data_IF_515470273888
#
_entry.id   IF_515470273888
#
_cell.length_a   1.000
_cell.length_b   1.000
_cell.length_c   1.000
_cell.angle_alpha   90.00
_cell.angle_beta   90.00
_cell.angle_gamma   90.00
#
_symmetry.space_group_name_H-M   'P 1'
#
loop_
_entity.id
_entity.type
_entity.pdbx_description
1 polymer ?
#
# COMPACT_ATOMS: atom_id res chain seq x y z
N UNK A 1 11.94 17.18 8.23
CA UNK A 1 11.87 16.10 7.34
C UNK A 1 12.63 16.30 5.88
N UNK A 2 13.69 15.84 5.76
CA UNK A 2 14.36 16.67 4.03
C UNK A 2 13.41 16.60 2.85
N UNK A 3 12.69 15.00 2.72
CA UNK A 3 12.39 15.50 1.34
C UNK A 3 11.17 14.63 1.75
N UNK A 4 9.98 14.40 1.07
CA UNK A 4 8.59 13.78 1.09
C UNK A 4 8.74 12.26 -0.42
N UNK A 5 8.54 11.18 0.20
CA UNK A 5 8.62 9.95 -0.89
C UNK A 5 7.23 9.62 -1.10
N UNK A 6 6.44 9.23 -2.12
CA UNK A 6 5.35 8.08 -2.36
C UNK A 6 5.52 7.53 -3.25
N UNK A 7 5.68 6.44 -2.51
CA UNK A 7 5.09 5.05 -3.34
C UNK A 7 3.93 4.68 -3.84
N UNK A 8 3.64 4.44 -5.08
CA UNK A 8 2.27 4.38 -5.60
C UNK A 8 2.30 2.71 -5.91
N UNK A 9 1.93 1.77 -5.42
CA UNK A 9 1.75 0.49 -5.53
C UNK A 9 0.62 0.12 -6.81
N UNK A 10 0.35 -0.23 -7.84
CA UNK A 10 -1.07 -0.08 -8.30
C UNK A 10 -0.78 -1.37 -9.86
N UNK A 11 -1.79 -1.65 -10.16
CA UNK A 11 -2.36 -2.94 -11.57
C UNK A 11 -3.27 -3.45 -11.99
N UNK A 12 -3.99 -3.87 -12.31
CA UNK A 12 -4.91 -4.56 -12.88
C UNK A 12 -5.81 -5.71 -11.71
N UNK A 13 -6.90 -5.87 -11.98
CA UNK A 13 -8.23 -6.23 -11.67
C UNK A 13 -8.38 -7.22 -12.68
N UNK A 14 -8.04 -8.17 -13.37
CA UNK A 14 -7.96 -9.16 -14.27
C UNK A 14 -9.26 -9.53 -14.28
N UNK A 15 -10.43 -9.72 -14.73
CA UNK A 15 -11.36 -10.05 -15.61
C UNK A 15 -11.38 -10.07 -16.74
N UNK A 16 -11.63 -11.63 -17.20
CA UNK A 16 -11.76 -11.86 -18.74
C UNK A 16 -12.24 -10.84 -19.66
N UNK A 17 -12.88 -9.62 -18.65
CA UNK A 17 -13.78 -8.65 -19.78
C UNK A 17 -13.18 -7.42 -20.19
N UNK A 18 -12.76 -7.29 -20.96
CA UNK A 18 -12.16 -5.58 -22.09
C UNK A 18 -13.13 -4.33 -21.12
N UNK A 19 -12.80 -3.74 -20.83
CA UNK A 19 -11.91 -3.05 -20.16
C UNK A 19 -11.07 -3.64 -18.80
N UNK A 20 -10.06 -3.84 -18.30
CA UNK A 20 -9.84 -3.98 -16.91
C UNK A 20 -9.93 -2.88 -16.28
N UNK A 21 -9.90 -3.23 -14.73
CA UNK A 21 -10.35 -2.28 -14.34
C UNK A 21 -8.84 -2.26 -13.18
N UNK A 22 -7.86 -0.58 -13.29
CA UNK A 22 -7.08 -0.68 -12.29
C UNK A 22 -7.62 -0.12 -11.15
N UNK A 23 -6.33 -0.62 -10.37
CA UNK A 23 -6.20 -0.40 -8.48
C UNK A 23 -5.01 0.45 -8.39
N UNK A 24 -4.85 1.44 -7.44
CA UNK A 24 -3.46 1.82 -6.88
C UNK A 24 -3.62 1.82 -5.08
N UNK A 25 -2.85 1.95 -4.44
CA UNK A 25 -2.10 2.45 -3.10
C UNK A 25 -1.37 2.99 -3.34
N UNK A 26 -1.35 4.24 -2.37
CA UNK A 26 -0.48 5.04 -2.07
C UNK A 26 0.45 4.99 -0.94
N UNK A 27 1.58 4.46 -0.30
CA UNK A 27 2.49 4.77 0.76
C UNK A 27 3.12 6.48 0.50
N UNK A 28 3.39 6.72 1.76
CA UNK A 28 3.96 7.98 2.33
C UNK A 28 5.18 7.59 3.17
N UNK A 29 6.17 7.96 2.44
CA UNK A 29 7.24 8.24 3.25
C UNK A 29 8.15 9.16 3.69
N UNK A 30 9.20 10.24 4.89
CA UNK A 30 10.02 10.73 4.96
C UNK A 30 11.14 9.89 4.39
N UNK A 31 11.94 10.57 3.66
CA UNK A 31 13.16 10.77 3.14
C UNK A 31 14.43 11.47 4.07
N UNK A 32 14.84 10.88 3.59
CA UNK A 32 16.79 11.70 4.29
C UNK A 32 17.29 12.63 2.79
N UNK A 33 16.84 11.88 2.02
CA UNK A 33 17.63 12.54 0.77
C UNK A 33 16.94 12.42 -0.56
N UNK A 34 16.57 13.00 -1.31
CA UNK A 34 16.18 12.84 -2.58
C UNK A 34 16.57 12.03 -3.47
N UNK A 35 16.33 10.53 -3.84
CA UNK A 35 16.86 10.04 -4.80
C UNK A 35 16.75 10.62 -6.53
N UNK A 36 17.79 10.37 -7.34
CA UNK A 36 17.53 10.75 -9.08
C UNK A 36 16.61 10.10 -9.33
N UNK A 37 15.71 10.50 -10.66
CA UNK A 37 14.96 9.64 -11.65
C UNK A 37 15.51 8.52 -11.87
N UNK A 38 16.72 7.78 -11.81
CA UNK A 38 17.14 6.95 -12.43
C UNK A 38 17.88 6.10 -10.99
N UNK A 39 17.53 6.37 -9.95
CA UNK A 39 18.09 5.54 -8.75
C UNK A 39 16.48 5.10 -8.53
N UNK A 40 15.72 5.86 -8.50
CA UNK A 40 13.81 6.29 -8.30
C UNK A 40 13.69 4.95 -9.02
N UNK A 41 13.85 4.45 -10.37
CA UNK A 41 13.57 3.63 -11.40
C UNK A 41 13.77 2.17 -10.88
N UNK A 42 15.21 2.53 -10.46
CA UNK A 42 15.72 1.32 -9.91
C UNK A 42 15.35 0.83 -8.71
N UNK A 43 14.95 1.62 -7.61
CA UNK A 43 13.85 1.13 -6.59
C UNK A 43 12.40 0.63 -7.04
N UNK A 44 11.87 1.06 -7.87
CA UNK A 44 10.59 0.85 -7.99
C UNK A 44 10.71 -0.49 -8.51
N UNK A 45 11.72 -0.85 -9.40
CA UNK A 45 11.99 -2.31 -10.04
C UNK A 45 12.31 -3.51 -8.86
N UNK A 46 13.11 -2.97 -8.66
CA UNK A 46 14.05 -3.75 -7.09
C UNK A 46 12.54 -4.12 -6.29
N UNK A 47 11.43 -2.99 -5.69
CA UNK A 47 10.36 -3.17 -5.02
C UNK A 47 9.60 -4.18 -5.66
N UNK A 48 8.94 -4.24 -7.28
CA UNK A 48 8.41 -5.06 -7.59
C UNK A 48 9.38 -6.24 -7.65
N UNK A 49 10.09 -6.10 -7.94
CA UNK A 49 11.13 -7.65 -7.76
C UNK A 49 10.85 -8.57 -6.43
N UNK A 50 11.11 -7.52 -5.37
CA UNK A 50 10.27 -8.41 -3.96
C UNK A 50 9.22 -8.70 -3.87
N UNK A 51 8.33 -7.95 -4.41
CA UNK A 51 7.08 -8.44 -4.18
C UNK A 51 6.77 -9.38 -5.21
N UNK A 52 7.52 -9.97 -6.01
CA UNK A 52 7.44 -10.90 -7.04
C UNK A 52 7.69 -12.21 -6.13
N UNK A 53 8.97 -12.23 -4.96
CA UNK A 53 9.43 -13.10 -4.44
C UNK A 53 8.64 -13.62 -3.38
N UNK A 54 7.86 -12.30 -2.46
CA UNK A 54 7.63 -12.68 -1.45
C UNK A 54 5.74 -13.52 -1.74
N UNK A 55 5.83 -14.73 -0.96
CA UNK A 55 4.70 -15.34 -0.97
C UNK A 55 3.64 -15.02 0.49
N UNK A 56 3.94 -13.86 0.93
CA UNK A 56 3.32 -13.13 1.94
C UNK A 56 2.31 -11.72 1.32
N UNK A 57 3.25 -11.48 0.64
CA UNK A 57 2.81 -10.25 -0.11
C UNK A 57 2.18 -10.25 -1.14
N UNK A 58 2.48 -11.60 -1.93
CA UNK A 58 1.47 -12.21 -2.73
C UNK A 58 0.40 -12.83 -2.46
N UNK A 59 -0.18 -13.23 -1.02
CA UNK A 59 -1.42 -13.93 -0.63
C UNK A 59 -2.19 -12.52 -0.30
N UNK A 60 -1.92 -11.42 -0.14
CA UNK A 60 -2.89 -10.05 0.07
C UNK A 60 -3.50 -9.97 -0.97
N UNK A 61 -3.32 -10.57 -2.13
CA UNK A 61 -4.58 -10.60 -3.12
C UNK A 61 -4.63 -11.61 -4.20
N UNK A 62 -6.04 -11.49 -4.41
CA UNK A 62 -6.38 -12.77 -5.40
C UNK A 62 -5.52 -13.00 -6.62
N UNK A 63 -5.87 -14.37 -7.39
CA UNK A 63 -4.97 -14.77 -8.49
C UNK A 63 -5.20 -14.15 -9.93
N UNK A 64 -6.72 -13.76 -9.61
CA UNK A 64 -7.27 -12.45 -11.11
C UNK A 64 -6.79 -11.14 -10.83
N UNK A 65 -5.74 -11.10 -9.68
CA UNK A 65 -5.41 -9.38 -9.48
C UNK A 65 -4.00 -9.63 -9.83
N UNK A 66 -3.06 -8.38 -10.16
CA UNK A 66 -1.61 -8.10 -10.88
C UNK A 66 -1.22 -6.76 -10.04
N UNK A 67 -0.16 -7.13 -9.69
CA UNK A 67 0.61 -6.10 -9.01
C UNK A 67 1.34 -5.65 -10.71
N UNK A 68 1.15 -4.78 -11.37
CA UNK A 68 1.40 -3.85 -12.53
C UNK A 68 2.45 -2.98 -12.86
N UNK A 69 2.73 -2.01 -11.71
CA UNK A 69 3.93 -1.39 -10.91
C UNK A 69 3.72 -0.44 -10.12
N UNK A 70 5.35 -0.42 -9.82
CA UNK A 70 5.82 0.55 -8.53
C UNK A 70 5.95 1.76 -9.19
N UNK A 71 5.68 3.14 -8.59
CA UNK A 71 6.19 4.37 -8.66
C UNK A 71 6.74 5.02 -7.79
N UNK A 72 7.65 5.46 -7.89
CA UNK A 72 8.68 6.19 -6.81
C UNK A 72 8.68 7.41 -7.07
N UNK A 73 8.05 8.86 -6.09
CA UNK A 73 8.02 9.90 -6.42
C UNK A 73 8.34 10.85 -5.17
N UNK A 74 9.49 11.63 -5.47
CA UNK A 74 10.06 12.74 -4.64
C UNK A 74 9.47 13.74 -4.65
N UNK A 75 9.01 14.48 -3.27
CA UNK A 75 8.31 16.08 -3.70
C UNK A 75 9.37 16.70 -2.16
N UNK A 76 9.67 18.02 -2.37
CA UNK A 76 9.88 19.27 -2.01
C UNK A 76 8.90 19.22 -0.26
N UNK A 77 9.69 19.31 0.39
CA UNK A 77 9.39 19.17 2.35
C UNK A 77 7.78 19.79 2.28
N UNK A 78 8.06 21.83 1.59
CA UNK A 78 6.91 22.37 1.68
C UNK A 78 5.67 22.45 1.02
N UNK A 79 5.55 21.69 -0.04
CA UNK A 79 4.87 21.50 -1.10
C UNK A 79 5.35 21.85 -2.27
N UNK A 80 5.75 21.04 -3.07
CA UNK A 80 6.00 21.46 -4.41
C UNK A 80 5.70 20.19 -5.70
N UNK A 81 5.98 20.45 -6.82
CA UNK A 81 6.05 19.68 -7.65
C UNK A 81 7.04 18.06 -7.76
N UNK A 82 6.90 17.01 -7.95
CA UNK A 82 7.59 16.05 -8.01
C UNK A 82 8.89 16.43 -8.48
N UNK A 83 10.06 16.18 -7.69
CA UNK A 83 11.62 16.60 -8.04
C UNK A 83 12.14 15.13 -8.88
N UNK A 84 11.71 14.73 -8.57
CA UNK A 84 12.63 12.88 -9.19
C UNK A 84 11.37 11.65 -8.96
N UNK A 85 11.07 11.10 -10.36
CA UNK A 85 10.26 10.42 -10.53
C UNK A 85 10.71 8.87 -11.01
N UNK A 86 10.50 7.78 -10.61
CA UNK A 86 11.24 6.37 -11.23
C UNK A 86 9.51 5.90 -11.53
N UNK A 87 9.58 5.02 -12.43
CA UNK A 87 8.55 3.59 -12.80
C UNK A 87 9.20 2.67 -12.90
N UNK A 88 8.91 1.48 -12.23
CA UNK A 88 9.51 0.34 -12.64
C UNK A 88 8.57 -0.67 -14.20
N UNK A 89 9.91 -1.30 -14.62
CA UNK A 89 9.59 -1.81 -15.89
C UNK A 89 9.36 -3.42 -15.88
N UNK A 90 9.70 -3.88 -14.99
CA UNK A 90 9.14 -5.33 -14.63
C UNK A 90 7.28 -5.67 -15.16
N UNK A 91 7.82 -7.05 -15.78
CA UNK A 91 6.55 -7.58 -16.08
C UNK A 91 5.62 -7.25 -14.85
N UNK A 92 4.08 -7.24 -14.48
CA UNK A 92 3.35 -7.34 -13.91
C UNK A 92 3.57 -9.18 -13.40
N UNK A 93 2.65 -9.17 -12.18
CA UNK A 93 2.78 -10.28 -10.72
C UNK A 93 1.32 -10.44 -10.53
N UNK A 94 1.03 -11.90 -10.89
CA UNK A 94 -0.42 -12.24 -9.92
C UNK A 94 -0.14 -12.23 -8.42
N UNK A 95 -1.38 -12.22 -7.65
CA UNK A 95 -1.53 -12.33 -6.36
C UNK A 95 -2.01 -13.91 -6.28
N UNK A 96 -1.11 -14.57 -5.18
CA UNK A 96 -1.08 -15.99 -5.11
C UNK A 96 -2.42 -16.46 -4.44
N UNK A 97 -3.50 -16.01 -4.00
CA UNK A 97 -4.78 -16.27 -3.40
C UNK A 97 -5.66 -16.51 -3.99
N UNK A 98 -6.15 -17.90 -4.22
CA UNK A 98 -7.57 -18.42 -4.91
C UNK A 98 -8.67 -18.02 -4.31
N UNK A 99 -9.93 -17.45 -5.02
CA UNK A 99 -10.89 -17.27 -4.37
C UNK A 99 -11.66 -17.64 -5.57
N UNK A 100 -12.74 -18.28 -5.23
CA UNK A 100 -13.79 -18.55 -6.10
C UNK A 100 -14.78 -17.62 -6.47
N UNK A 101 -14.98 -16.88 -5.93
CA UNK A 101 -16.10 -15.50 -5.85
C UNK A 101 -15.47 -14.49 -5.34
N UNK A 102 -15.09 -13.56 -5.94
CA UNK A 102 -14.20 -12.10 -5.50
C UNK A 102 -15.48 -11.18 -5.77
N UNK A 103 -14.94 -10.17 -4.36
CA UNK A 103 -16.51 -9.23 -4.71
C UNK A 103 -16.07 -8.10 -5.15
N UNK A 104 -17.35 -7.48 -5.61
CA UNK A 104 -17.35 -6.65 -6.50
C UNK A 104 -15.79 -5.65 -6.61
N UNK A 105 -15.57 -5.42 -7.73
CA UNK A 105 -14.16 -3.92 -7.63
C UNK A 105 -14.12 -2.98 -6.72
N UNK A 106 -15.23 -2.62 -6.45
CA UNK A 106 -15.74 -1.46 -5.49
C UNK A 106 -15.17 -1.97 -3.82
N UNK A 107 -15.22 -2.94 -3.59
CA UNK A 107 -15.11 -3.55 -2.15
C UNK A 107 -13.64 -3.60 -1.63
N UNK A 108 -13.33 -2.76 -0.65
CA UNK A 108 -12.11 -2.64 -0.07
C UNK A 108 -11.50 -3.68 1.34
N UNK A 109 -10.34 -4.29 1.27
CA UNK A 109 -9.47 -4.24 2.69
C UNK A 109 -8.68 -3.00 3.20
N UNK A 110 -9.30 -2.68 4.43
CA UNK A 110 -8.72 -1.55 4.52
C UNK A 110 -7.82 -1.64 5.66
N UNK A 111 -6.15 -1.02 5.33
CA UNK A 111 -5.05 -1.19 6.92
C UNK A 111 -5.30 0.34 6.82
N UNK A 112 -5.64 0.63 8.45
CA UNK A 112 -5.71 1.71 8.69
C UNK A 112 -4.08 1.78 9.94
N UNK A 113 -3.66 3.07 9.06
CA UNK A 113 -2.51 3.79 9.61
C UNK A 113 -2.23 4.30 10.99
N UNK A 114 -1.60 3.76 12.13
CA UNK A 114 -1.88 4.77 13.58
C UNK A 114 -0.35 5.07 13.39
N UNK A 115 -0.53 6.17 13.85
CA UNK A 115 0.59 6.62 15.16
C UNK A 115 0.43 7.08 16.28
N UNK A 116 1.47 7.37 17.36
CA UNK A 116 1.66 7.44 18.40
C UNK A 116 0.96 9.25 19.04
N UNK A 117 0.35 9.27 17.66
CA UNK A 117 -0.07 11.31 18.27
C UNK A 117 -1.80 10.81 17.55
N UNK A 118 -2.81 11.04 18.98
CA UNK A 118 -3.88 11.15 18.48
C UNK A 118 -4.65 12.25 17.78
N UNK A 119 -5.81 11.67 16.52
CA UNK A 119 -6.12 12.71 15.92
C UNK A 119 -6.44 12.19 14.75
N UNK A 120 -7.14 12.68 13.83
CA UNK A 120 -7.75 12.19 12.62
C UNK A 120 -6.78 12.15 11.48
N UNK A 121 -6.07 13.53 11.64
CA UNK A 121 -4.80 14.42 10.64
C UNK A 121 -3.50 13.10 11.13
N UNK A 122 -3.46 12.24 12.06
CA UNK A 122 -2.06 11.47 12.38
C UNK A 122 -2.66 10.11 11.91
N UNK A 123 -3.81 9.50 11.24
CA UNK A 123 -4.36 8.57 11.09
C UNK A 123 -4.19 8.73 9.64
N UNK A 124 -3.57 7.27 8.76
CA UNK A 124 -3.70 7.34 7.52
C UNK A 124 -4.53 5.53 7.20
N UNK A 125 -4.99 5.92 5.73
CA UNK A 125 -5.82 4.44 5.27
C UNK A 125 -5.24 4.25 3.89
N UNK A 126 -5.25 2.66 3.95
CA UNK A 126 -5.17 2.27 2.63
C UNK A 126 -6.15 1.38 2.70
N UNK A 127 -6.59 1.54 0.93
CA UNK A 127 -7.74 1.03 0.34
C UNK A 127 -7.06 -0.31 -0.25
N UNK A 128 -7.17 -1.28 0.00
CA UNK A 128 -6.64 -2.77 -0.87
C UNK A 128 -7.87 -3.57 -1.66
N UNK A 129 -7.57 -3.51 -2.82
CA UNK A 129 -8.67 -4.83 -3.63
C UNK A 129 -8.95 -5.90 -2.60
N UNK A 130 -10.20 -5.89 -2.34
CA UNK A 130 -10.93 -7.15 -1.73
C UNK A 130 -10.98 -8.46 -1.77
N UNK A 131 -9.78 -9.48 -3.05
CA UNK A 131 -9.74 -10.03 -3.95
C UNK A 131 -9.00 -11.14 -2.95
N UNK A 132 -8.73 -11.15 -2.33
CA UNK A 132 -8.07 -12.36 -1.77
C UNK A 132 -9.11 -13.07 -0.71
N UNK A 133 -10.08 -12.06 -0.25
CA UNK A 133 -10.79 -12.51 0.98
C UNK A 133 -12.38 -12.95 0.63
N UNK A 134 -12.46 -14.22 1.14
CA UNK A 134 -14.16 -14.85 1.03
C UNK A 134 -14.66 -13.30 1.74
N UNK A 135 -15.99 -13.13 1.23
CA UNK A 135 -16.36 -12.13 1.75
C UNK A 135 -17.94 -13.30 2.58
N UNK A 136 -18.26 -13.09 3.94
CA UNK A 136 -19.11 -13.83 3.97
C UNK A 136 -20.31 -13.33 4.28
N UNK A 137 -21.26 -13.64 4.50
CA UNK A 137 -23.18 -13.27 4.14
C UNK A 137 -23.15 -12.05 4.89
N UNK A 138 -22.07 -11.93 6.28
CA UNK A 138 -22.45 -10.98 7.12
C UNK A 138 -21.66 -9.47 6.93
N UNK A 139 -20.75 -9.82 5.84
CA UNK A 139 -19.79 -8.40 5.22
C UNK A 139 -18.60 -8.48 5.92
N UNK A 140 -17.91 -10.24 6.51
CA UNK A 140 -16.45 -10.14 7.38
C UNK A 140 -15.71 -11.01 5.64
N UNK A 141 -14.63 -10.32 5.82
CA UNK A 141 -13.92 -10.72 5.31
C UNK A 141 -12.11 -11.50 6.45
N UNK A 142 -12.49 -13.08 6.17
CA UNK A 142 -12.27 -13.77 7.57
C UNK A 142 -10.99 -13.77 7.56
N UNK A 143 -9.99 -13.82 6.35
CA UNK A 143 -8.82 -13.80 6.58
C UNK A 143 -8.09 -12.28 6.23
N UNK A 144 -8.68 -11.22 6.07
CA UNK A 144 -8.24 -10.00 5.65
C UNK A 144 -6.88 -9.60 6.56
N UNK A 145 -7.13 -9.97 8.05
CA UNK A 145 -6.37 -8.96 9.00
C UNK A 145 -4.59 -10.67 8.90
N UNK A 146 -4.35 -11.41 8.38
CA UNK A 146 -3.78 -12.44 8.60
C UNK A 146 -2.86 -11.94 6.96
N UNK A 147 -3.32 -12.35 5.83
CA UNK A 147 -3.17 -11.94 4.68
C UNK A 147 -2.68 -10.50 3.94
N UNK A 148 -3.60 -9.16 4.56
CA UNK A 148 -3.67 -8.01 4.43
C UNK A 148 -2.03 -7.39 4.99
N UNK A 149 -2.04 -7.57 6.67
CA UNK A 149 -0.88 -6.88 7.43
C UNK A 149 0.15 -7.36 6.85
N UNK A 150 0.53 -8.52 6.58
CA UNK A 150 2.19 -8.69 5.73
C UNK A 150 2.31 -8.61 4.59
N UNK A 151 1.41 -8.30 3.85
CA UNK A 151 1.47 -7.46 2.57
C UNK A 151 1.72 -6.01 2.67
N UNK A 152 0.68 -5.64 3.46
CA UNK A 152 1.33 -3.72 3.88
C UNK A 152 2.62 -3.48 4.40
N UNK A 153 2.99 -4.47 5.34
CA UNK A 153 4.02 -4.00 6.20
C UNK A 153 5.53 -4.78 5.16
N UNK A 154 5.44 -5.82 4.74
CA UNK A 154 6.58 -6.07 3.40
C UNK A 154 6.96 -5.06 2.38
N UNK A 155 5.71 -4.74 1.90
CA UNK A 155 5.64 -3.60 0.70
C UNK A 155 6.56 -2.06 1.43
N UNK A 156 6.10 -1.88 2.75
CA UNK A 156 6.54 -0.69 3.52
C UNK A 156 7.66 -1.14 3.84
N UNK A 157 8.42 -1.99 4.31
CA UNK A 157 9.71 -2.56 4.16
C UNK A 157 10.41 -2.74 3.14
N UNK A 158 10.14 -3.21 2.19
CA UNK A 158 11.32 -3.66 0.74
C UNK A 158 11.54 -1.81 0.56
N UNK A 159 10.40 -1.01 0.19
CA UNK A 159 10.46 0.06 0.34
C UNK A 159 11.34 0.96 0.97
N UNK A 160 11.77 0.69 2.28
CA UNK A 160 12.70 1.01 3.00
C UNK A 160 13.94 1.01 3.10
N UNK A 161 14.45 -0.73 2.61
CA UNK A 161 15.43 -1.40 2.23
C UNK A 161 16.43 -0.78 1.01
N UNK A 162 15.48 -0.44 -0.10
CA UNK A 162 15.69 -0.37 -1.40
C UNK A 162 16.03 1.28 -1.43
N UNK A 163 15.05 1.83 -0.94
CA UNK A 163 15.94 3.31 -0.79
C UNK A 163 17.18 3.16 -0.04
N UNK A 164 17.73 2.29 0.95
CA UNK A 164 18.90 2.35 1.80
C UNK A 164 19.91 1.92 0.98
N UNK A 165 19.95 1.26 0.12
CA UNK A 165 20.64 0.38 -0.68
C UNK A 165 21.28 1.34 -1.77
N UNK A 166 20.31 2.39 -2.23
CA UNK A 166 20.52 3.69 -2.98
C UNK A 166 20.83 5.06 -1.90
N UNK A 167 21.34 4.48 -0.59
CA UNK A 167 21.76 5.83 -0.05
C UNK A 167 20.87 7.09 0.74
N UNK A 168 19.10 6.69 0.64
CA UNK A 168 18.07 7.08 1.09
C UNK A 168 17.47 6.82 2.13
N UNK A 169 17.31 7.00 3.32
CA UNK A 169 16.66 6.15 4.17
C UNK A 169 14.84 6.47 3.99
N UNK A 170 14.11 5.62 4.02
CA UNK A 170 12.82 5.60 4.14
C UNK A 170 11.97 5.14 5.41
N UNK A 171 11.78 6.61 5.93
CA UNK A 171 10.64 5.91 7.24
C UNK A 171 9.44 6.32 6.75
N UNK A 172 8.32 5.18 7.17
CA UNK A 172 6.58 5.35 6.60
C UNK A 172 6.35 6.20 7.38
N UNK A 173 5.20 6.92 7.14
CA UNK A 173 4.70 8.29 7.83
C UNK A 173 3.04 8.28 7.12
N UNK A 174 2.48 8.90 8.13
CA UNK A 174 0.79 9.62 7.39
C UNK A 174 1.38 11.33 7.64
N UNK A 175 1.08 11.54 6.18
CA UNK A 175 1.34 13.03 5.98
C UNK A 175 0.20 13.80 6.30
N UNK A 176 0.17 14.94 7.18
CA UNK A 176 -0.94 15.75 6.93
C UNK A 176 -0.60 17.38 6.29
N UNK A 177 -0.90 16.98 4.92
CA UNK A 177 -1.25 18.37 4.33
C UNK A 177 -1.62 19.87 4.85
N UNK A 178 -2.43 19.69 5.41
CA UNK A 178 -3.03 20.71 6.83
C UNK A 178 -2.24 21.52 7.72
N UNK A 179 -1.33 20.25 8.55
CA UNK A 179 -0.72 20.62 9.68
C UNK A 179 1.20 21.09 9.11
N UNK A 180 1.39 20.43 7.89
CA UNK A 180 2.75 20.26 7.29
C UNK A 180 3.29 19.60 7.92
N UNK A 181 2.86 18.50 8.53
CA UNK A 181 3.64 17.52 9.80
C UNK A 181 3.81 15.81 8.73
N UNK A 182 4.65 15.15 8.75
CA UNK A 182 4.74 13.65 8.98
C UNK A 182 4.46 13.06 10.61
N UNK A 183 4.24 11.76 10.52
CA UNK A 183 4.00 11.42 11.75
C UNK A 183 4.24 9.85 11.35
N UNK A 184 5.08 9.57 12.35
CA UNK A 184 5.74 8.09 11.80
C UNK A 184 4.51 7.08 12.34
N UNK A 185 4.40 6.10 10.93
CA UNK A 185 3.22 5.18 11.16
C UNK A 185 4.03 4.33 12.68
N UNK A 186 3.59 3.41 13.49
CA UNK A 186 3.72 2.92 14.90
C UNK A 186 2.89 1.52 14.93
N UNK A 187 1.80 1.32 14.12
CA UNK A 187 0.97 0.23 14.22
C UNK A 187 0.47 0.53 12.79
N UNK A 188 0.29 -0.81 12.28
CA UNK A 188 -0.78 -1.29 11.34
C UNK A 188 -2.36 -2.12 11.77
N UNK A 189 -3.31 -1.48 11.31
CA UNK A 189 -4.69 -2.11 11.59
C UNK A 189 -5.57 -2.62 10.85
N UNK A 190 -5.68 -4.30 10.30
CA UNK A 190 -6.56 -4.38 10.06
C UNK A 190 -7.94 -4.81 10.15
N UNK A 191 -9.10 -4.09 9.32
CA UNK A 191 -10.10 -4.08 9.72
C UNK A 191 -10.72 -5.79 9.44
N UNK A 192 -11.89 -6.23 9.77
CA UNK A 192 -12.34 -7.70 9.46
C UNK A 192 -13.54 -7.19 8.11
N UNK A 193 -13.98 -6.26 8.40
CA UNK A 193 -15.36 -6.28 7.41
C UNK A 193 -14.42 -5.53 6.39
N UNK A 194 -15.97 -5.67 5.05
CA UNK A 194 -15.54 -4.78 3.87
C UNK A 194 -15.89 -3.76 3.91
N UNK A 195 -14.93 -2.66 3.50
CA UNK A 195 -15.33 -0.89 3.22
C UNK A 195 -15.30 -0.80 1.77
N UNK A 196 -15.82 0.34 1.39
CA UNK A 196 -15.49 0.96 -0.36
C UNK A 196 -15.11 2.30 -0.14
N UNK A 197 -14.10 2.13 -1.23
CA UNK A 197 -12.96 3.74 -1.61
C UNK A 197 -13.86 4.41 -1.05
N UNK A 198 -15.38 4.91 -1.76
CA UNK A 198 -16.59 6.15 -1.62
C UNK A 198 -16.79 6.37 -0.19
N UNK A 199 -17.03 5.55 0.57
CA UNK A 199 -17.91 5.63 1.63
C UNK A 199 -16.82 4.94 2.90
N UNK A 200 -16.73 5.18 3.90
CA UNK A 200 -16.31 4.51 5.33
C UNK A 200 -17.26 3.84 6.07
N UNK A 201 -17.10 3.13 6.05
CA UNK A 201 -18.37 2.03 7.06
C UNK A 201 -17.94 2.25 8.68
N UNK A 202 -19.44 2.81 9.05
CA UNK A 202 -19.51 3.71 10.12
C UNK A 202 -19.63 2.03 11.24
N UNK A 203 -20.44 0.79 10.89
CA UNK A 203 -20.69 -0.30 12.06
C UNK A 203 -19.08 -0.80 12.57
N UNK A 204 -19.56 -0.91 13.83
CA UNK A 204 -18.78 -1.68 14.82
C UNK A 204 -17.91 -3.18 13.81
N UNK A 205 -16.44 -2.75 13.85
CA UNK A 205 -15.25 -3.77 13.39
C UNK A 205 -14.65 -4.16 14.32
N UNK A 206 -13.92 -5.55 14.50
CA UNK A 206 -12.63 -5.80 15.12
C UNK A 206 -11.71 -5.37 14.32
N UNK A 207 -10.56 -4.86 14.97
CA UNK A 207 -9.18 -4.56 14.66
C UNK A 207 -8.08 -5.40 14.98
N UNK A 208 -7.37 -6.21 13.75
CA UNK A 208 -6.26 -6.33 14.49
C UNK A 208 -4.86 -5.64 14.37
N UNK A 209 -4.03 -5.28 15.42
CA UNK A 209 -2.93 -4.65 15.25
C UNK A 209 -2.10 -5.40 15.20
N UNK A 210 -1.23 -4.74 14.52
CA UNK A 210 0.23 -5.07 14.29
C UNK A 210 1.38 -4.04 14.36
N UNK A 211 2.13 -4.23 14.95
CA UNK A 211 3.47 -3.30 15.13
C UNK A 211 4.65 -3.09 14.11
N UNK A 212 4.54 -1.95 13.77
CA UNK A 212 5.51 -1.47 12.43
C UNK A 212 7.03 -1.69 13.60
N UNK A 213 7.86 -2.69 12.82
CA UNK A 213 9.48 -2.55 13.24
C UNK A 213 9.92 -1.70 12.69
#
# INVERSE_FOLDING_TARGET
>A
MAVRCHVTIGGAIADTSTPSLNWSVNYQFGATTALGSADATTMADAVLTDIAADSDVLAGLGTHNQYGYVRVAFHDPDSGPETSVGLSTGSPVNGSTATTSPPPPQVCAVATLRTGIPGRSFRGRLYWPATAFGVQANGIMATASTKLSPAVQGIAQYCAVEAADLGSNLAWYVWSPTKKVGTPVTVVSVGARCDTQRRRNEADDTYTNFPVT
#
